data_IF_351639740463
#
_entry.id   IF_351639740463
#
_cell.length_a   1.000
_cell.length_b   1.000
_cell.length_c   1.000
_cell.angle_alpha   90.00
_cell.angle_beta   90.00
_cell.angle_gamma   90.00
#
_symmetry.space_group_name_H-M   'P 1'
#
loop_
_entity.id
_entity.type
_entity.pdbx_description
1 polymer ?
#
# COMPACT_ATOMS: atom_id res chain seq x y z
N UNK A 1 -3.36 -3.88 10.15
CA UNK A 1 -4.67 -3.12 9.75
C UNK A 1 -4.16 -1.87 8.84
N UNK A 2 -4.44 -1.13 7.93
CA UNK A 2 -4.19 0.03 7.44
C UNK A 2 -5.27 1.13 8.05
N UNK A 3 -5.98 1.18 9.53
CA UNK A 3 -6.84 1.77 10.04
C UNK A 3 -6.29 2.97 11.24
N UNK A 4 -5.21 1.76 11.63
CA UNK A 4 -4.35 2.61 12.91
C UNK A 4 -3.45 3.47 12.66
N UNK A 5 -3.33 4.62 13.13
CA UNK A 5 -2.03 5.46 12.87
C UNK A 5 -0.51 5.28 12.67
N UNK A 6 -0.39 4.08 13.40
CA UNK A 6 0.98 3.45 13.58
C UNK A 6 1.22 2.63 11.97
N UNK A 7 -0.21 2.35 11.45
CA UNK A 7 0.19 1.05 10.68
C UNK A 7 1.30 1.36 9.80
N UNK A 8 1.58 2.48 9.30
CA UNK A 8 2.83 2.75 8.49
C UNK A 8 4.33 2.63 8.96
N UNK A 9 4.19 3.11 9.97
CA UNK A 9 5.40 2.47 10.84
C UNK A 9 5.72 0.79 10.58
N UNK A 10 4.42 0.00 11.25
CA UNK A 10 4.34 -1.10 10.92
C UNK A 10 5.10 -1.64 9.70
N UNK A 11 3.97 -1.18 8.90
CA UNK A 11 4.75 -1.64 7.31
C UNK A 11 5.93 -1.35 7.18
N UNK A 12 6.78 -0.28 7.43
CA UNK A 12 8.01 0.00 7.27
C UNK A 12 8.94 -0.95 7.83
N UNK A 13 8.42 -0.97 9.21
CA UNK A 13 9.38 -2.44 9.55
C UNK A 13 9.22 -3.77 9.05
N UNK A 14 8.05 -4.09 8.60
CA UNK A 14 7.76 -5.27 7.91
C UNK A 14 8.99 -5.63 6.83
N UNK A 15 8.63 -4.16 6.11
CA UNK A 15 9.45 -4.27 4.37
C UNK A 15 10.96 -4.44 5.13
N UNK A 16 11.33 -3.55 6.21
CA UNK A 16 12.96 -3.77 6.43
C UNK A 16 13.26 -5.24 7.03
N UNK A 17 12.62 -5.65 7.84
CA UNK A 17 12.91 -6.60 9.01
C UNK A 17 12.88 -7.97 7.89
N UNK A 18 12.34 -7.69 6.73
CA UNK A 18 12.10 -9.22 5.77
C UNK A 18 12.47 -9.14 4.65
N UNK A 19 13.98 -9.29 4.18
CA UNK A 19 14.74 -8.61 2.97
C UNK A 19 14.18 -10.27 1.83
N UNK A 20 13.67 -11.12 2.79
CA UNK A 20 13.18 -12.04 1.87
C UNK A 20 12.03 -12.42 1.70
N UNK A 21 11.04 -11.22 1.35
CA UNK A 21 9.57 -10.95 1.27
C UNK A 21 9.21 -11.11 -0.28
N UNK A 22 8.14 -11.86 -0.50
CA UNK A 22 8.09 -12.43 -1.61
C UNK A 22 6.35 -11.65 -2.02
N UNK A 23 5.62 -11.72 -1.11
CA UNK A 23 4.40 -11.47 -0.87
C UNK A 23 3.84 -10.20 0.12
N UNK A 24 3.60 -9.41 -0.41
CA UNK A 24 2.93 -8.54 0.54
C UNK A 24 1.69 -7.94 0.39
N UNK A 25 0.66 -8.49 1.41
CA UNK A 25 -0.59 -7.92 1.19
C UNK A 25 -1.41 -6.90 2.41
N UNK A 26 -1.65 -6.03 2.18
CA UNK A 26 -2.45 -4.60 2.37
C UNK A 26 -4.17 -5.03 2.81
N UNK A 27 -4.45 -4.81 4.03
CA UNK A 27 -6.16 -4.77 4.17
C UNK A 27 -6.01 -4.21 5.36
N UNK A 28 -7.38 -2.65 4.68
CA UNK A 28 -8.25 -2.29 5.80
C UNK A 28 -9.50 -2.78 6.40
N UNK A 29 -9.55 -3.28 7.20
CA UNK A 29 -10.46 -4.13 7.98
C UNK A 29 -11.69 -3.44 8.82
N UNK A 30 -11.45 -1.98 9.11
CA UNK A 30 -12.13 -1.19 9.36
C UNK A 30 -12.46 0.18 8.71
N UNK A 31 -14.09 0.81 8.64
CA UNK A 31 -13.74 2.22 8.54
C UNK A 31 -13.38 2.87 9.51
N UNK A 32 -12.71 3.83 8.80
CA UNK A 32 -11.84 4.95 9.48
C UNK A 32 -13.11 5.83 9.90
N UNK A 33 -12.97 5.74 11.55
CA UNK A 33 -13.85 6.46 11.93
C UNK A 33 -13.24 8.01 11.57
N UNK A 34 -14.15 9.13 11.12
CA UNK A 34 -13.42 10.59 10.68
C UNK A 34 -13.21 11.03 11.70
N UNK A 35 -12.65 10.93 13.31
CA UNK A 35 -12.15 11.24 14.29
C UNK A 35 -10.94 11.17 14.74
N UNK A 36 -10.20 9.95 13.46
CA UNK A 36 -8.92 9.44 13.57
C UNK A 36 -7.89 9.77 12.78
N UNK A 37 -6.88 10.90 13.36
CA UNK A 37 -6.02 11.07 12.50
C UNK A 37 -5.42 10.25 11.46
N UNK A 38 -5.63 10.52 10.32
CA UNK A 38 -4.58 9.54 9.09
C UNK A 38 -3.34 9.95 9.20
N UNK A 39 -2.46 9.12 9.23
CA UNK A 39 -1.05 8.91 9.38
C UNK A 39 -0.80 9.90 8.24
N UNK A 40 -0.23 10.50 8.13
CA UNK A 40 0.50 11.44 6.82
C UNK A 40 1.49 10.68 6.38
N UNK A 41 1.35 10.28 5.23
CA UNK A 41 2.63 9.70 4.78
C UNK A 41 3.93 10.51 4.45
N UNK A 42 5.15 9.88 4.79
CA UNK A 42 6.22 10.53 4.43
C UNK A 42 7.28 9.58 3.57
N UNK A 43 7.33 9.80 2.40
CA UNK A 43 8.41 8.80 1.75
C UNK A 43 10.03 8.26 1.99
N UNK A 44 10.20 7.30 2.59
CA UNK A 44 10.91 7.07 3.33
C UNK A 44 12.06 7.80 2.50
N UNK A 45 13.61 7.88 3.01
CA UNK A 45 14.83 8.44 2.44
C UNK A 45 15.73 6.90 1.81
N UNK A 46 15.38 5.75 1.93
CA UNK A 46 16.11 4.37 1.62
C UNK A 46 14.96 3.60 1.14
N UNK A 47 15.31 2.69 0.60
CA UNK A 47 14.11 1.87 -0.18
C UNK A 47 14.46 0.27 0.67
N UNK A 48 13.39 -0.17 1.35
CA UNK A 48 13.32 -1.87 1.90
C UNK A 48 14.08 -2.46 1.01
N UNK A 49 15.85 -3.51 1.43
CA UNK A 49 15.47 -4.53 0.28
C UNK A 49 14.48 -5.52 -0.37
N UNK A 50 13.85 -5.73 0.37
CA UNK A 50 12.77 -7.21 -0.39
C UNK A 50 12.13 -6.31 -1.13
N UNK A 51 12.05 -4.67 -1.20
CA UNK A 51 11.22 -4.41 -2.55
C UNK A 51 12.34 -4.31 -3.91
N UNK A 52 13.35 -3.68 -3.75
CA UNK A 52 14.53 -4.19 -4.46
C UNK A 52 14.69 -5.48 -4.88
N UNK A 53 14.40 -6.47 -4.50
CA UNK A 53 15.52 -7.97 -4.71
C UNK A 53 14.39 -8.91 -4.84
N UNK A 54 13.00 -8.67 -3.95
CA UNK A 54 12.63 -10.25 -3.61
C UNK A 54 10.97 -10.64 -3.33
N UNK A 55 10.49 -9.11 -3.35
CA UNK A 55 8.60 -9.03 -3.50
C UNK A 55 8.39 -8.70 -5.18
N UNK A 56 7.59 -10.20 -5.49
CA UNK A 56 6.77 -10.83 -6.02
C UNK A 56 5.17 -10.26 -6.87
N UNK A 57 4.88 -10.23 -5.28
CA UNK A 57 3.39 -10.51 -5.33
C UNK A 57 2.53 -8.90 -4.53
N UNK A 58 2.48 -7.95 -5.13
CA UNK A 58 1.61 -6.92 -4.28
C UNK A 58 -0.09 -7.60 -4.24
N UNK A 59 -0.58 -7.09 -3.10
CA UNK A 59 -1.78 -7.40 -2.89
C UNK A 59 -2.55 -6.23 -2.18
N UNK A 60 -3.71 -5.50 -2.17
CA UNK A 60 -4.14 -4.38 -1.65
C UNK A 60 -5.49 -4.60 -1.43
N UNK A 61 -6.67 -4.95 -0.52
CA UNK A 61 -7.95 -5.69 -0.68
C UNK A 61 -8.39 -4.13 -0.13
N UNK A 62 -9.44 -3.90 -0.07
CA UNK A 62 -10.48 -2.67 0.52
C UNK A 62 -9.72 -1.24 0.55
N UNK A 63 -8.94 -1.27 -0.95
CA UNK A 63 -8.24 0.12 -1.02
C UNK A 63 -9.21 0.78 -1.09
N UNK A 64 -9.35 2.07 -0.75
CA UNK A 64 -9.95 3.14 -0.53
C UNK A 64 -9.84 4.79 -1.34
N UNK A 65 -8.65 4.62 -2.02
CA UNK A 65 -7.96 5.73 -2.80
C UNK A 65 -7.75 6.82 -2.55
N UNK A 66 -7.35 6.92 -0.66
CA UNK A 66 -7.01 8.26 -0.45
C UNK A 66 -5.16 8.46 -0.33
N UNK A 67 -5.54 9.58 -0.16
CA UNK A 67 -4.07 10.03 -0.75
C UNK A 67 -2.78 9.47 -0.06
N UNK A 68 -2.75 9.08 0.90
CA UNK A 68 -2.02 8.17 1.96
C UNK A 68 -1.70 6.85 1.31
N UNK A 69 -2.67 6.17 1.15
CA UNK A 69 -2.56 5.09 -0.24
C UNK A 69 -2.05 5.05 -1.35
N UNK A 70 -2.69 6.05 -2.18
CA UNK A 70 -2.29 6.31 -3.01
C UNK A 70 -0.23 6.86 -2.85
N UNK A 71 -0.07 7.22 -2.26
CA UNK A 71 1.44 7.49 -1.90
C UNK A 71 1.96 5.76 -1.87
N UNK A 72 1.61 5.10 -1.01
CA UNK A 72 2.22 4.20 -0.15
C UNK A 72 1.95 3.18 -1.79
N UNK A 73 0.87 2.68 -2.64
CA UNK A 73 1.18 2.26 -3.66
C UNK A 73 1.91 2.30 -4.58
N UNK A 74 1.77 3.67 -5.06
CA UNK A 74 3.44 4.67 -6.24
C UNK A 74 4.47 4.51 -5.27
N UNK A 75 4.73 4.32 -3.88
CA UNK A 75 6.34 3.68 -3.49
C UNK A 75 6.24 2.58 -3.82
N UNK A 76 5.50 1.75 -3.73
CA UNK A 76 5.62 0.30 -3.84
C UNK A 76 5.81 -0.07 -5.18
N UNK A 77 5.21 0.11 -6.11
CA UNK A 77 5.06 -0.14 -7.54
C UNK A 77 6.31 0.59 -7.83
N UNK A 78 6.74 1.57 -7.39
CA UNK A 78 8.24 2.32 -8.08
C UNK A 78 9.09 1.59 -7.66
N UNK A 79 9.28 1.08 -6.38
CA UNK A 79 10.23 0.59 -5.81
C UNK A 79 10.72 -1.05 -5.89
N UNK A 80 9.86 -1.23 -6.23
CA UNK A 80 9.42 -3.31 -6.54
C UNK A 80 10.29 -3.78 -7.60
N UNK A 81 11.29 -3.77 -8.06
CA UNK A 81 11.60 -4.29 -9.14
C UNK A 81 11.54 -5.69 -9.81
N UNK A 82 11.24 -6.45 -9.05
CA UNK A 82 11.23 -8.03 -9.00
C UNK A 82 9.75 -8.17 -8.93
N UNK A 83 8.54 -7.06 -8.94
CA UNK A 83 7.26 -7.34 -9.07
C UNK A 83 6.90 -8.28 -10.54
N UNK A 84 6.06 -9.60 -9.97
CA UNK A 84 5.24 -9.90 -11.13
C UNK A 84 3.84 -9.86 -11.35
N UNK A 85 3.36 -9.47 -9.79
CA UNK A 85 1.75 -9.66 -9.84
C UNK A 85 1.27 -8.19 -8.81
N UNK A 86 0.66 -7.79 -9.50
CA UNK A 86 -0.18 -6.37 -8.20
C UNK A 86 -1.70 -7.08 -8.59
N UNK A 87 -2.12 -7.02 -7.64
CA UNK A 87 -3.86 -7.33 -7.61
C UNK A 87 -4.14 -5.86 -6.16
N UNK A 88 -5.25 -4.81 -6.74
CA UNK A 88 -6.05 -3.79 -6.06
C UNK A 88 -7.16 -3.89 -6.53
N UNK A 89 -8.04 -4.10 -5.04
CA UNK A 89 -9.68 -4.25 -5.38
C UNK A 89 -9.99 -3.18 -4.15
N UNK A 90 -11.26 -3.12 -4.66
CA UNK A 90 -12.20 -1.86 -3.85
C UNK A 90 -13.46 -2.33 -3.76
N UNK A 91 -14.01 -1.40 -2.01
CA UNK A 91 -15.32 -2.08 -2.13
C UNK A 91 -16.19 -0.98 -2.83
N UNK A 92 -15.53 0.03 -3.13
CA UNK A 92 -16.37 1.37 -3.92
C UNK A 92 -17.37 0.59 -4.71
N UNK A 93 -18.58 1.38 -4.59
CA UNK A 93 -19.71 0.44 -5.51
C UNK A 93 -19.76 1.54 -7.08
N UNK A 94 -18.80 2.74 -7.06
CA UNK A 94 -18.89 3.84 -8.14
C UNK A 94 -17.88 2.94 -9.22
N UNK A 95 -18.20 2.64 -10.04
CA UNK A 95 -16.71 2.38 -11.04
C UNK A 95 -16.11 3.14 -11.82
N UNK A 96 -16.23 4.69 -11.50
CA UNK A 96 -15.77 6.03 -12.24
C UNK A 96 -14.55 6.18 -11.24
N UNK A 97 -14.97 6.28 -9.98
CA UNK A 97 -14.02 6.13 -8.90
C UNK A 97 -13.15 5.19 -8.74
N UNK A 98 -13.22 3.80 -9.10
CA UNK A 98 -12.39 3.07 -9.38
C UNK A 98 -11.54 2.88 -10.32
N UNK A 99 -12.07 3.43 -11.60
CA UNK A 99 -11.13 3.51 -12.60
C UNK A 99 -9.84 4.88 -12.43
N UNK A 100 -10.41 5.98 -11.65
CA UNK A 100 -9.91 7.04 -11.83
C UNK A 100 -8.37 6.75 -10.38
N UNK A 101 -8.91 5.72 -9.63
CA UNK A 101 -8.07 5.71 -8.60
C UNK A 101 -6.90 4.49 -9.37
N UNK A 102 -6.91 3.50 -10.32
CA UNK A 102 -6.35 2.74 -10.74
C UNK A 102 -5.70 3.49 -12.38
N UNK A 103 -6.08 4.31 -12.92
CA UNK A 103 -5.12 5.25 -13.88
C UNK A 103 -4.26 6.37 -12.87
N UNK A 104 -4.55 6.55 -11.70
CA UNK A 104 -3.47 7.28 -10.80
C UNK A 104 -2.24 6.67 -10.21
N UNK A 105 -2.39 4.92 -10.29
CA UNK A 105 -1.44 4.12 -10.21
C UNK A 105 -0.75 3.45 -10.95
N UNK A 106 -0.61 3.80 -12.87
CA UNK A 106 -0.46 2.94 -14.04
C UNK A 106 0.52 4.11 -14.13
#
# INVERSE_FOLDING_TARGET
CTCDTEWLNLLMCLLGDSPKLKSLKLRQRHSIQAHNLRPCWTEPSSVPECLLSSLETFTWEDYEGTQEEKEVAAFILRSASCLKKVTISSTATDSDKKLEMIKELS
#
